data_IF_440385436293
#
_entry.id   IF_440385436293
#
_cell.length_a   1.000
_cell.length_b   1.000
_cell.length_c   1.000
_cell.angle_alpha   90.00
_cell.angle_beta   90.00
_cell.angle_gamma   90.00
#
_symmetry.space_group_name_H-M   'P 1'
#
loop_
_entity.id
_entity.type
_entity.pdbx_description
1 polymer ?
#
# COMPACT_ATOMS: atom_id res chain seq x y z
N UNK A 1 6.24 12.71 14.12
CA UNK A 1 6.14 13.23 12.88
C UNK A 1 4.76 14.28 12.69
N UNK A 2 5.18 15.11 12.17
CA UNK A 2 4.15 15.71 11.82
C UNK A 2 3.33 14.75 10.52
N UNK A 3 2.03 14.88 10.14
CA UNK A 3 1.21 14.31 9.13
C UNK A 3 0.58 15.60 8.94
N UNK A 4 1.05 16.65 8.94
CA UNK A 4 0.70 17.61 8.18
C UNK A 4 0.99 17.98 7.40
N UNK A 5 0.12 17.74 6.19
CA UNK A 5 1.23 17.71 4.77
C UNK A 5 0.07 18.67 3.93
N UNK A 6 0.79 20.65 3.44
CA UNK A 6 -0.16 21.20 3.02
C UNK A 6 -0.88 20.74 1.72
N UNK A 7 -1.51 21.42 1.82
CA UNK A 7 -2.71 21.44 0.34
C UNK A 7 -2.05 21.85 -0.76
N UNK A 8 -2.25 20.76 -1.25
CA UNK A 8 -1.53 20.60 -3.17
C UNK A 8 -2.19 22.32 -3.54
N UNK A 9 -1.16 22.65 -4.19
CA UNK A 9 -1.69 24.00 -4.68
C UNK A 9 -1.40 23.87 -6.29
N UNK A 10 -2.21 23.72 -6.79
CA UNK A 10 -2.19 23.40 -8.17
C UNK A 10 -1.02 23.01 -8.77
N UNK A 11 -0.93 21.88 -7.68
CA UNK A 11 -0.08 20.70 -8.37
C UNK A 11 -1.10 19.55 -8.82
N UNK A 12 -0.93 18.61 -9.53
CA UNK A 12 -1.21 17.28 -9.52
C UNK A 12 -1.42 16.42 -8.68
N UNK A 13 -2.13 15.88 -8.21
CA UNK A 13 -2.17 15.00 -6.61
C UNK A 13 -1.60 13.62 -7.49
N UNK A 14 -1.02 13.05 -6.85
CA UNK A 14 -0.51 11.71 -7.38
C UNK A 14 -0.87 10.45 -5.96
N UNK A 15 -1.54 9.71 -6.76
CA UNK A 15 -2.06 8.49 -5.80
C UNK A 15 -0.75 7.47 -6.16
N UNK A 16 -0.93 7.00 -4.49
CA UNK A 16 0.37 6.21 -4.72
C UNK A 16 -0.67 5.02 -3.58
N UNK A 17 -0.57 3.72 -3.91
CA UNK A 17 -0.92 2.41 -2.71
C UNK A 17 0.72 2.28 -2.73
N UNK A 18 0.58 1.80 -0.94
CA UNK A 18 1.50 0.94 -0.24
C UNK A 18 1.10 -0.31 -0.67
N UNK A 19 1.83 -1.30 -0.35
CA UNK A 19 1.45 -2.49 -0.37
C UNK A 19 1.65 -2.71 1.46
N UNK A 20 1.32 -4.23 1.74
CA UNK A 20 1.31 -4.02 3.36
C UNK A 20 2.87 -3.78 3.99
N UNK A 21 3.46 -4.37 3.59
CA UNK A 21 5.19 -4.79 3.56
C UNK A 21 5.94 -3.04 3.84
N UNK A 22 4.87 -2.10 2.59
CA UNK A 22 5.66 -0.69 2.25
C UNK A 22 5.18 -0.08 3.69
N UNK A 23 4.36 -0.31 4.25
CA UNK A 23 3.30 0.63 5.28
C UNK A 23 4.19 0.36 6.67
N UNK A 24 4.70 -1.54 7.06
CA UNK A 24 5.66 -2.46 8.23
C UNK A 24 6.64 -1.32 8.23
N UNK A 25 7.35 -1.61 6.98
CA UNK A 25 8.07 -0.79 7.13
C UNK A 25 8.43 0.70 7.51
N UNK A 26 7.44 1.65 6.73
CA UNK A 26 7.63 2.89 7.16
C UNK A 26 7.33 3.09 8.61
N UNK A 27 6.33 2.45 9.16
CA UNK A 27 6.31 2.21 10.74
C UNK A 27 7.32 1.86 11.46
N UNK A 28 7.54 0.70 11.41
CA UNK A 28 8.95 -0.10 12.43
C UNK A 28 10.29 -0.02 11.81
N UNK A 29 10.30 -0.22 10.80
CA UNK A 29 12.21 -0.12 10.29
C UNK A 29 12.20 0.70 8.62
N UNK A 30 11.95 1.94 9.51
CA UNK A 30 12.05 3.15 8.13
C UNK A 30 13.27 2.99 7.40
N UNK A 31 14.27 2.28 7.63
CA UNK A 31 15.59 1.88 7.13
C UNK A 31 15.50 0.89 6.07
N UNK A 32 14.81 0.48 6.05
CA UNK A 32 13.83 -0.63 4.77
C UNK A 32 13.53 -0.32 3.91
N UNK A 33 13.29 0.82 3.88
CA UNK A 33 12.78 1.62 2.87
C UNK A 33 13.86 2.37 1.98
N UNK A 34 13.45 2.00 0.48
CA UNK A 34 14.31 2.53 -0.16
C UNK A 34 14.80 4.24 -0.25
N UNK A 35 15.40 4.94 -0.76
CA UNK A 35 15.72 6.34 -0.89
C UNK A 35 14.68 6.87 -1.50
N UNK A 36 13.95 6.08 -2.69
CA UNK A 36 12.53 6.55 -3.94
C UNK A 36 11.19 6.50 -2.51
N UNK A 37 11.35 5.30 -2.23
CA UNK A 37 10.14 5.09 -1.05
C UNK A 37 10.27 5.94 -0.11
N UNK A 38 11.12 6.21 0.62
CA UNK A 38 11.20 7.74 1.43
C UNK A 38 10.60 9.21 0.75
N UNK A 39 11.67 9.19 -0.19
CA UNK A 39 11.05 10.28 -1.12
C UNK A 39 9.89 10.65 -1.34
N UNK A 40 9.39 9.13 -1.62
CA UNK A 40 8.29 8.91 -2.36
C UNK A 40 6.43 9.53 -1.18
N UNK A 41 6.97 8.50 0.16
CA UNK A 41 6.20 8.83 1.01
C UNK A 41 6.08 10.10 2.17
N UNK A 42 7.08 10.68 1.64
CA UNK A 42 7.39 12.17 2.50
C UNK A 42 6.64 13.02 1.87
N UNK A 43 6.94 13.11 0.21
CA UNK A 43 6.10 14.27 -0.35
C UNK A 43 4.85 14.31 -0.21
N UNK A 44 4.49 15.83 0.27
CA UNK A 44 2.81 16.18 0.47
C UNK A 44 2.36 16.54 -0.09
N UNK A 45 2.64 15.87 -1.84
CA UNK A 45 1.92 16.24 -2.88
C UNK A 45 1.21 15.31 -2.95
N UNK A 46 1.83 13.62 -2.50
CA UNK A 46 1.45 12.69 -2.80
C UNK A 46 0.05 12.12 -2.08
N UNK A 47 -1.17 11.27 -2.62
CA UNK A 47 -2.02 11.06 -1.44
C UNK A 47 -1.38 9.49 -1.46
N UNK A 48 -1.24 9.30 -0.38
CA UNK A 48 -0.86 8.03 0.25
C UNK A 48 -2.30 7.04 0.19
N UNK A 49 -2.11 6.00 -0.13
CA UNK A 49 -3.39 5.20 0.19
C UNK A 49 -2.55 3.72 0.48
N UNK A 50 -3.67 2.76 1.52
CA UNK A 50 -3.57 1.61 2.05
C UNK A 50 -4.50 0.72 2.04
N UNK A 51 -4.73 -0.56 0.81
CA UNK A 51 -6.25 -1.43 0.42
C UNK A 51 -6.29 -1.90 2.25
N UNK A 52 -7.68 -1.45 2.25
CA UNK A 52 -8.41 -2.36 3.39
C UNK A 52 -7.83 -3.95 3.69
N UNK A 53 -7.45 -4.69 2.36
CA UNK A 53 -7.02 -5.52 2.03
C UNK A 53 -5.57 -5.67 2.73
N UNK A 54 -4.88 -4.67 3.28
CA UNK A 54 -3.63 -4.90 4.15
C UNK A 54 -3.95 -4.86 5.70
N UNK A 55 -5.51 -4.41 5.78
CA UNK A 55 -5.52 -4.36 7.38
C UNK A 55 -6.40 -5.59 7.84
N UNK A 56 -6.77 -6.44 6.43
CA UNK A 56 -7.41 -8.22 6.54
C UNK A 56 -6.31 -8.58 6.99
N UNK A 57 -4.92 -8.52 6.02
CA UNK A 57 -3.93 -9.44 6.46
C UNK A 57 -3.27 -9.30 7.13
N UNK A 58 -3.17 -8.12 8.14
CA UNK A 58 -2.12 -7.74 9.38
C UNK A 58 -3.06 -8.15 10.23
N UNK A 59 -4.74 -8.12 10.24
CA UNK A 59 -5.39 -8.54 11.13
C UNK A 59 -5.51 -10.42 11.17
N UNK A 60 -5.24 -10.72 10.26
CA UNK A 60 -5.14 -12.43 10.00
C UNK A 60 -3.64 -12.68 10.47
N UNK A 61 -2.56 -12.33 10.27
CA UNK A 61 -1.33 -12.37 10.88
C UNK A 61 -1.18 -12.24 11.97
N UNK A 62 -1.42 -11.57 12.81
CA UNK A 62 -1.24 -11.24 14.26
C UNK A 62 -1.89 -12.39 14.81
N UNK A 63 -3.45 -12.41 14.41
CA UNK A 63 -4.07 -13.67 15.03
C UNK A 63 -3.51 -14.95 14.78
N UNK A 64 -2.71 -15.19 14.39
CA UNK A 64 -1.89 -16.60 13.98
C UNK A 64 -0.69 -16.42 14.31
N UNK A 65 0.25 -14.91 15.42
CA UNK A 65 0.87 -14.95 15.53
C UNK A 65 1.96 -15.06 14.78
N UNK A 66 2.04 -14.61 13.39
CA UNK A 66 3.10 -14.25 12.41
C UNK A 66 3.44 -12.92 12.54
N UNK A 67 2.51 -12.24 12.73
CA UNK A 67 3.08 -10.69 12.70
C UNK A 67 2.23 -10.02 14.61
N UNK A 68 3.03 -8.86 14.73
CA UNK A 68 2.74 -8.38 16.17
C UNK A 68 2.14 -7.08 15.65
N UNK A 69 1.40 -6.92 15.20
CA UNK A 69 0.58 -5.42 15.09
C UNK A 69 -1.07 -5.69 15.41
N UNK A 70 -1.30 -4.92 17.10
CA UNK A 70 -2.58 -5.02 17.33
C UNK A 70 -3.61 -4.11 16.22
N UNK A 71 -4.61 -4.07 16.63
CA UNK A 71 -5.71 -2.94 15.76
C UNK A 71 -5.15 -1.55 15.88
N UNK A 72 -5.05 -1.56 17.70
CA UNK A 72 -4.25 -0.30 17.52
C UNK A 72 -3.11 0.32 16.95
N UNK A 73 -2.06 -0.61 16.86
CA UNK A 73 -0.88 -0.51 16.13
C UNK A 73 -1.08 -0.05 14.92
N UNK A 74 -2.23 -0.63 14.17
CA UNK A 74 -2.79 -0.57 12.68
C UNK A 74 -3.38 0.69 12.77
N UNK A 75 -4.36 1.21 13.42
CA UNK A 75 -4.69 2.62 13.54
C UNK A 75 -3.72 3.92 13.83
N UNK A 76 -2.93 3.52 14.90
CA UNK A 76 -1.61 4.32 14.85
C UNK A 76 -0.88 4.72 13.32
N UNK A 77 -0.73 3.84 13.07
CA UNK A 77 -0.17 4.00 11.54
C UNK A 77 -0.58 4.34 10.44
N UNK A 78 -1.81 4.19 10.48
CA UNK A 78 -2.47 5.03 9.71
C UNK A 78 -2.60 6.51 9.68
N UNK A 79 -2.70 7.13 11.13
CA UNK A 79 -3.18 8.11 11.72
C UNK A 79 -1.87 8.98 11.19
N UNK A 80 -0.31 7.88 11.31
CA UNK A 80 0.65 8.97 11.62
C UNK A 80 1.24 8.77 10.10
N UNK A 81 0.97 8.12 9.49
CA UNK A 81 1.66 8.36 7.81
C UNK A 81 0.12 8.89 6.83
N UNK A 82 -1.09 9.55 7.94
CA UNK A 82 -1.80 10.05 6.90
C UNK A 82 -2.32 9.20 5.49
N UNK A 83 -2.31 7.69 5.47
CA UNK A 83 -3.17 7.71 4.80
C UNK A 83 -4.32 7.16 4.26
N UNK A 84 -5.11 6.93 3.63
CA UNK A 84 -6.40 7.11 3.59
C UNK A 84 -6.79 5.32 2.91
N UNK A 85 -7.90 4.58 3.32
CA UNK A 85 -7.53 3.27 3.24
C UNK A 85 -8.78 3.28 1.65
N UNK A 86 -8.19 2.39 1.15
CA UNK A 86 -8.77 1.79 -0.42
C UNK A 86 -9.38 0.96 0.29
N UNK A 87 -10.87 1.11 -0.22
CA UNK A 87 -12.14 0.14 0.18
C UNK A 87 -12.06 -0.77 -0.78
N UNK A 88 -12.64 -1.88 -0.43
CA UNK A 88 -11.84 -3.17 -1.78
C UNK A 88 -13.61 -3.35 -2.17
N UNK A 89 -13.37 -3.47 -3.39
CA UNK A 89 -15.24 -3.06 -4.43
C UNK A 89 -15.14 -4.21 -5.28
N UNK A 90 -16.28 -4.12 -5.87
CA UNK A 90 -16.49 -5.97 -6.37
C UNK A 90 -16.00 -5.88 -7.79
N UNK A 91 -15.37 -4.20 -8.45
CA UNK A 91 -14.72 -3.78 -9.69
C UNK A 91 -13.38 -4.54 -9.21
N UNK A 92 -13.19 -4.65 -8.28
CA UNK A 92 -11.39 -4.91 -8.28
C UNK A 92 -11.89 -6.33 -8.08
N UNK A 93 -12.66 -7.11 -7.05
CA UNK A 93 -12.71 -8.73 -7.18
C UNK A 93 -13.28 -9.38 -8.34
N UNK A 94 -13.89 -7.88 -9.06
CA UNK A 94 -13.73 -9.26 -10.84
C UNK A 94 -12.76 -9.17 -11.63
N UNK A 95 -11.66 -8.37 -10.74
CA UNK A 95 -10.66 -8.18 -11.70
C UNK A 95 -9.30 -9.25 -11.58
N UNK A 96 -9.40 -9.87 -10.58
CA UNK A 96 -8.84 -11.05 -9.99
C UNK A 96 -9.32 -12.20 -11.20
N UNK A 97 -10.35 -12.29 -11.83
CA UNK A 97 -10.43 -13.10 -12.92
C UNK A 97 -9.35 -13.30 -13.73
N UNK A 98 -8.66 -11.55 -14.37
CA UNK A 98 -8.07 -11.19 -15.34
C UNK A 98 -6.53 -11.54 -15.11
N UNK A 99 -6.15 -11.36 -13.65
CA UNK A 99 -5.01 -11.43 -13.29
C UNK A 99 -4.26 -12.48 -13.49
N UNK A 100 -2.97 -12.12 -14.66
CA UNK A 100 -1.85 -13.83 -14.52
C UNK A 100 -1.63 -14.06 -12.88
N UNK A 101 -1.30 -15.43 -13.21
CA UNK A 101 -0.17 -16.35 -11.63
C UNK A 101 0.83 -16.06 -11.77
N UNK A 102 1.11 -14.41 -11.70
CA UNK A 102 2.85 -14.46 -11.24
C UNK A 102 2.65 -14.44 -9.90
N UNK A 103 1.93 -14.06 -8.95
CA UNK A 103 2.66 -13.75 -7.42
C UNK A 103 1.37 -14.80 -7.12
N UNK A 104 1.73 -15.69 -6.31
CA UNK A 104 0.55 -16.23 -5.37
C UNK A 104 0.32 -16.23 -4.13
N UNK A 105 0.62 -14.88 -3.42
CA UNK A 105 -0.38 -14.41 -2.25
C UNK A 105 -1.28 -14.17 -2.44
N UNK A 106 -2.74 -14.82 -2.15
CA UNK A 106 -3.80 -13.82 -2.34
C UNK A 106 -3.79 -12.73 -1.67
N UNK A 107 -3.35 -12.03 -0.30
CA UNK A 107 -3.53 -10.69 -0.55
C UNK A 107 -2.59 -9.75 -1.45
N UNK A 108 -1.60 -9.78 -1.58
CA UNK A 108 -0.91 -9.47 -2.71
C UNK A 108 -1.62 -9.34 -3.82
N UNK A 109 -2.02 -10.70 -4.75
CA UNK A 109 -2.62 -10.14 -5.72
C UNK A 109 -4.25 -9.24 -5.51
N UNK A 110 -4.78 -9.43 -4.87
CA UNK A 110 -6.02 -8.66 -4.16
C UNK A 110 -5.42 -7.46 -4.38
N UNK A 111 -4.30 -6.63 -3.55
CA UNK A 111 -3.69 -5.31 -3.70
C UNK A 111 -3.28 -5.32 -4.65
N UNK A 112 -2.53 -5.55 -5.68
CA UNK A 112 -2.69 -5.63 -6.91
C UNK A 112 -3.64 -5.24 -8.00
N UNK A 113 -4.68 -6.10 -7.95
CA UNK A 113 -5.70 -5.84 -8.35
C UNK A 113 -6.48 -4.91 -8.68
N UNK A 114 -6.39 -3.92 -7.39
CA UNK A 114 -6.75 -2.56 -7.17
C UNK A 114 -5.89 -1.66 -7.92
N UNK A 115 -4.58 -1.68 -7.42
CA UNK A 115 -3.95 -0.93 -8.10
C UNK A 115 -4.19 -0.70 -9.92
N UNK A 116 -4.17 -2.36 -10.51
CA UNK A 116 -4.17 -1.78 -11.74
C UNK A 116 -5.77 -1.14 -12.06
N UNK A 117 -6.87 -1.67 -10.96
CA UNK A 117 -8.21 -1.25 -11.99
C UNK A 117 -8.07 0.36 -11.58
N UNK A 118 -7.37 0.66 -10.25
CA UNK A 118 -7.64 2.41 -10.12
C UNK A 118 -6.28 3.21 -10.95
N UNK A 119 -5.78 2.32 -11.69
CA UNK A 119 -4.72 3.16 -12.62
C UNK A 119 -3.36 3.52 -11.38
N UNK A 120 -2.67 3.33 -10.27
CA UNK A 120 -2.14 3.48 -9.45
C UNK A 120 -1.46 3.19 -9.15
N UNK A 121 0.21 3.79 -9.20
CA UNK A 121 1.38 3.17 -8.91
C UNK A 121 0.94 2.43 -7.06
N UNK A 122 2.41 1.54 -7.10
CA UNK A 122 2.06 0.75 -5.78
C UNK A 122 3.55 0.92 -5.19
N UNK A 123 3.84 1.42 -3.89
CA UNK A 123 5.15 0.95 -3.55
C UNK A 123 5.57 -0.31 -2.83
N UNK A 124 6.14 -1.08 -3.14
CA UNK A 124 6.22 -2.53 -2.83
C UNK A 124 7.64 -2.91 -2.69
N UNK A 125 8.52 -3.40 -1.74
CA UNK A 125 9.80 -4.18 -2.54
C UNK A 125 9.86 -5.11 -2.82
N UNK A 126 8.72 -5.76 -3.49
CA UNK A 126 8.33 -7.37 -3.99
C UNK A 126 8.81 -7.42 -5.20
N UNK A 127 10.02 -7.78 -5.70
CA UNK A 127 9.99 -7.93 -7.31
C UNK A 127 9.07 -8.58 -7.93
N UNK A 128 8.04 -9.07 -7.35
CA UNK A 128 7.21 -10.15 -8.30
C UNK A 128 5.98 -9.33 -8.63
N UNK A 129 5.51 -8.34 -8.04
CA UNK A 129 4.89 -7.09 -8.42
C UNK A 129 5.46 -6.99 -10.08
N UNK A 130 6.45 -6.65 -9.91
CA UNK A 130 7.10 -5.84 -11.42
C UNK A 130 6.42 -7.01 -12.65
N UNK A 131 5.92 -8.36 -12.17
CA UNK A 131 5.75 -8.84 -13.22
C UNK A 131 4.52 -8.72 -13.94
N UNK A 132 3.86 -7.91 -13.39
CA UNK A 132 2.54 -7.74 -14.09
C UNK A 132 2.06 -6.49 -14.68
N UNK A 133 1.95 -6.62 -16.01
CA UNK A 133 2.19 -5.34 -17.12
C UNK A 133 0.83 -4.46 -16.82
N UNK A 134 1.44 -2.91 -17.07
CA UNK A 134 0.63 -2.28 -16.56
C UNK A 134 0.71 -1.39 -15.27
N UNK A 135 1.36 -2.32 -14.44
CA UNK A 135 1.62 -1.71 -12.78
C UNK A 135 2.84 -0.80 -12.66
N UNK A 136 2.84 -0.05 -12.32
CA UNK A 136 3.82 0.92 -11.94
C UNK A 136 4.19 0.76 -10.44
N UNK A 137 5.77 0.29 -10.31
CA UNK A 137 6.52 0.19 -9.23
C UNK A 137 6.80 1.44 -8.72
N UNK A 138 7.04 1.35 -7.08
CA UNK A 138 7.80 2.30 -6.75
C UNK A 138 8.50 1.45 -5.11
N UNK A 139 9.96 1.92 -5.61
CA UNK A 139 11.30 1.33 -4.48
C UNK A 139 12.40 1.71 -4.71
#
# INVERSE_FOLDING_TARGET
>A
MTKLRPSSRGGIEVRLLLDTAALIFAVESPENLSTRAKAVLQNPQNTLELSAISLVEIAIKSALGKLRLSAEDARRAVDELGVRILPYTSKHAFHLFELPLHHRDPFDRQIIAQALVEKIPIATPDDKFSLYKGLKIIW
#
